data_IF_372738620830
#
_entry.id   IF_372738620830
#
_cell.length_a   1.000
_cell.length_b   1.000
_cell.length_c   1.000
_cell.angle_alpha   90.00
_cell.angle_beta   90.00
_cell.angle_gamma   90.00
#
_symmetry.space_group_name_H-M   'P 1'
#
loop_
_entity.id
_entity.type
_entity.pdbx_description
1 polymer ?
#
# COMPACT_ATOMS: atom_id res chain seq x y z
N UNK A 1 18.30 26.89 -1.38
CA UNK A 1 18.24 28.12 -0.78
C UNK A 1 19.78 29.14 -0.85
N UNK A 2 20.45 28.20 -0.95
CA UNK A 2 21.78 28.98 -1.94
C UNK A 2 22.37 29.81 -3.04
N UNK A 3 20.64 29.13 -3.76
CA UNK A 3 20.98 29.64 -5.06
C UNK A 3 19.70 30.78 -5.43
N UNK A 4 18.62 30.67 -4.49
CA UNK A 4 17.61 31.86 -4.68
C UNK A 4 16.87 31.66 -4.08
N UNK A 5 16.25 32.42 -2.88
CA UNK A 5 15.53 32.34 -1.97
C UNK A 5 14.33 32.33 -2.18
N UNK A 6 13.57 33.33 -3.08
CA UNK A 6 12.70 33.41 -3.54
C UNK A 6 12.18 32.53 -4.78
N UNK A 7 12.86 31.81 -5.22
CA UNK A 7 12.79 30.39 -6.29
C UNK A 7 11.96 29.68 -5.07
N UNK A 8 12.84 29.11 -4.02
CA UNK A 8 12.95 28.33 -2.66
C UNK A 8 11.66 28.25 -2.39
N UNK A 9 11.47 29.22 -1.85
CA UNK A 9 9.81 29.76 -1.38
C UNK A 9 8.76 29.29 -2.10
N UNK A 10 8.65 29.60 -3.58
CA UNK A 10 7.63 28.87 -4.40
C UNK A 10 7.56 27.70 -4.26
N UNK A 11 8.72 27.00 -4.43
CA UNK A 11 8.72 25.53 -4.51
C UNK A 11 8.15 24.68 -2.82
N UNK A 12 8.55 25.51 -2.13
CA UNK A 12 8.05 25.12 -0.89
C UNK A 12 6.72 25.06 -0.67
N UNK A 13 5.52 26.25 -1.46
CA UNK A 13 4.04 26.46 -0.93
C UNK A 13 3.49 25.01 -1.85
N UNK A 14 3.78 24.39 -2.70
CA UNK A 14 2.82 23.36 -2.98
C UNK A 14 3.76 22.07 -2.33
N UNK A 15 5.02 22.16 -1.67
CA UNK A 15 4.77 20.76 -0.59
C UNK A 15 3.90 20.41 0.12
N UNK A 16 3.30 21.55 0.76
CA UNK A 16 2.61 20.61 2.08
C UNK A 16 0.96 20.54 1.40
N UNK A 17 0.60 20.63 0.19
CA UNK A 17 -0.62 20.35 -0.32
C UNK A 17 -0.20 18.85 -1.15
N UNK A 18 1.06 18.85 -1.57
CA UNK A 18 1.45 17.55 -1.80
C UNK A 18 1.22 16.10 -0.99
N UNK A 19 2.09 16.60 0.26
CA UNK A 19 1.97 16.56 1.24
C UNK A 19 0.56 15.77 1.70
N UNK A 20 -0.03 16.33 2.03
CA UNK A 20 -1.67 16.58 2.45
C UNK A 20 -2.63 15.77 1.47
N UNK A 21 -2.47 16.19 0.28
CA UNK A 21 -2.90 15.12 -0.86
C UNK A 21 -2.16 13.44 -0.45
N UNK A 22 -1.48 13.17 -0.27
CA UNK A 22 -0.15 12.16 0.01
C UNK A 22 -1.19 11.19 0.92
N UNK A 23 -1.03 12.05 2.08
CA UNK A 23 -1.65 11.38 3.53
C UNK A 23 -3.15 10.85 3.62
N UNK A 24 -4.00 11.71 2.69
CA UNK A 24 -5.44 11.63 2.19
C UNK A 24 -5.72 10.48 1.78
N UNK A 25 -5.15 10.28 0.41
CA UNK A 25 -4.53 9.09 -0.75
C UNK A 25 -4.26 7.91 0.42
N UNK A 26 -3.28 7.85 0.92
CA UNK A 26 -2.81 6.82 1.55
C UNK A 26 -3.77 5.83 2.69
N UNK A 27 -4.85 7.01 3.58
CA UNK A 27 -5.44 6.54 4.26
C UNK A 27 -6.86 6.16 3.71
N UNK A 28 -7.00 6.08 2.86
CA UNK A 28 -8.41 5.72 1.44
C UNK A 28 -8.12 4.39 1.00
N UNK A 29 -6.57 4.63 0.41
CA UNK A 29 -5.96 3.30 0.17
C UNK A 29 -5.87 1.75 0.40
N UNK A 30 -5.21 2.49 2.25
CA UNK A 30 -5.35 1.44 3.53
C UNK A 30 -6.93 0.74 3.31
N UNK A 31 -7.45 1.07 3.56
CA UNK A 31 -9.66 0.93 3.89
C UNK A 31 -9.97 0.20 2.65
N UNK A 32 -9.33 0.63 1.62
CA UNK A 32 -9.65 -0.13 0.06
C UNK A 32 -8.53 -1.63 0.31
N UNK A 33 -7.57 -1.70 0.34
CA UNK A 33 -6.90 -2.91 0.50
C UNK A 33 -7.36 -3.81 1.30
N UNK A 34 -7.69 -3.59 2.36
CA UNK A 34 -8.22 -4.43 3.81
C UNK A 34 -9.71 -5.48 2.90
N UNK A 35 -10.55 -4.37 2.66
CA UNK A 35 -11.54 -4.86 1.47
C UNK A 35 -11.56 -5.55 0.29
N UNK A 36 -10.10 -5.44 -0.23
CA UNK A 36 -9.26 -6.45 -1.66
C UNK A 36 -9.16 -7.33 -0.71
N UNK A 37 -7.96 -7.73 0.59
CA UNK A 37 -7.54 -8.61 0.82
C UNK A 37 -8.76 -9.76 1.41
N UNK A 38 -9.71 -8.74 1.75
CA UNK A 38 -11.14 -10.16 2.62
C UNK A 38 -11.53 -10.84 1.35
N UNK A 39 -11.59 -10.06 0.30
CA UNK A 39 -12.68 -10.74 -1.06
C UNK A 39 -11.35 -11.75 -1.61
N UNK A 40 -10.40 -11.87 -1.58
CA UNK A 40 -9.19 -12.10 -2.02
C UNK A 40 -9.15 -13.87 -1.48
N UNK A 41 -9.54 -13.53 0.37
CA UNK A 41 -9.41 -14.26 1.19
C UNK A 41 -10.64 -15.23 0.63
N UNK A 42 -12.07 -15.38 0.78
CA UNK A 42 -12.51 -15.76 0.47
C UNK A 42 -12.99 -16.23 -0.83
N UNK A 43 -12.24 -15.63 -1.89
CA UNK A 43 -12.48 -16.17 -2.97
C UNK A 43 -11.52 -17.49 -3.66
N UNK A 44 -9.75 -17.50 -2.28
CA UNK A 44 -8.78 -18.19 -2.18
C UNK A 44 -9.92 -19.88 -1.66
N UNK A 45 -10.50 -19.10 -0.64
CA UNK A 45 -11.33 -20.64 0.40
C UNK A 45 -12.36 -21.37 -0.30
N UNK A 46 -13.15 -20.68 -1.19
CA UNK A 46 -13.90 -21.25 -2.59
C UNK A 46 -13.12 -21.78 -3.53
N UNK A 47 -12.25 -21.51 -3.75
CA UNK A 47 -11.55 -22.08 -4.79
C UNK A 47 -10.73 -23.22 -4.21
N UNK A 48 -10.42 -23.35 -2.81
CA UNK A 48 -9.50 -24.52 -1.96
C UNK A 48 -10.38 -25.59 -1.88
N UNK A 49 -11.65 -25.03 -1.71
CA UNK A 49 -12.82 -26.13 -1.36
C UNK A 49 -12.92 -26.80 -2.40
N UNK A 50 -13.32 -26.16 -3.56
CA UNK A 50 -13.76 -26.87 -4.79
C UNK A 50 -12.27 -27.75 -5.35
N UNK A 51 -11.28 -27.55 -5.50
CA UNK A 51 -10.02 -28.08 -5.80
C UNK A 51 -9.81 -29.95 -4.72
N UNK A 52 -10.05 -29.80 -3.14
CA UNK A 52 -10.12 -30.41 -2.51
C UNK A 52 -11.83 -31.39 -2.97
N UNK A 53 -12.69 -30.78 -3.15
CA UNK A 53 -14.16 -31.45 -3.36
C UNK A 53 -14.05 -31.82 -4.61
N UNK A 54 -13.24 -31.84 -5.77
CA UNK A 54 -14.10 -32.10 -7.25
C UNK A 54 -14.54 -33.31 -7.36
N UNK A 55 -14.17 -34.58 -6.68
CA UNK A 55 -14.64 -35.79 -6.55
C UNK A 55 -16.00 -35.57 -6.62
N UNK A 56 -16.20 -34.99 -5.07
CA UNK A 56 -17.64 -35.15 -4.61
C UNK A 56 -18.87 -34.06 -5.76
N UNK A 57 -17.97 -32.88 -6.27
CA UNK A 57 -19.12 -31.60 -6.80
C UNK A 57 -19.34 -32.66 -8.65
N UNK A 58 -17.86 -33.94 -9.17
CA UNK A 58 -18.47 -34.58 -9.94
C UNK A 58 -19.49 -35.48 -9.64
N UNK A 59 -19.05 -36.62 -9.15
CA UNK A 59 -20.41 -37.24 -8.23
C UNK A 59 -21.98 -36.66 -7.87
N UNK A 60 -22.05 -36.13 -7.76
CA UNK A 60 -23.29 -35.01 -7.57
C UNK A 60 -23.36 -33.84 -9.02
N UNK A 61 -22.88 -33.98 -9.80
CA UNK A 61 -23.54 -33.21 -10.95
C UNK A 61 -23.52 -31.48 -11.05
N UNK A 62 -22.56 -30.82 -9.77
CA UNK A 62 -22.80 -29.98 -9.53
C UNK A 62 -21.68 -28.69 -9.52
N UNK A 63 -21.10 -28.59 -10.94
CA UNK A 63 -20.14 -28.08 -11.39
C UNK A 63 -20.61 -26.88 -11.68
N UNK A 64 -21.63 -26.47 -12.17
CA UNK A 64 -22.28 -25.44 -13.01
C UNK A 64 -22.83 -24.33 -11.34
N UNK A 65 -23.44 -25.06 -9.96
CA UNK A 65 -23.08 -24.37 -9.13
C UNK A 65 -21.89 -23.93 -7.82
N UNK A 66 -21.34 -24.88 -8.16
CA UNK A 66 -20.02 -24.47 -7.80
C UNK A 66 -19.36 -23.17 -8.95
N UNK A 67 -19.77 -23.39 -10.28
CA UNK A 67 -18.77 -22.15 -11.23
C UNK A 67 -19.84 -20.64 -10.54
N UNK A 68 -21.32 -20.90 -10.16
CA UNK A 68 -21.84 -19.85 -10.01
C UNK A 68 -21.43 -19.27 -8.37
N UNK A 69 -20.99 -20.17 -7.82
CA UNK A 69 -20.54 -19.69 -6.15
C UNK A 69 -18.66 -19.09 -6.98
N UNK A 70 -17.89 -19.21 -7.70
CA UNK A 70 -16.89 -18.86 -7.38
C UNK A 70 -17.26 -17.55 -8.66
N UNK A 71 -17.58 -17.40 -9.30
CA UNK A 71 -18.30 -16.27 -10.13
C UNK A 71 -18.09 -15.18 -9.15
N UNK A 72 -19.53 -15.03 -8.30
CA UNK A 72 -20.33 -14.51 -7.57
C UNK A 72 -18.77 -14.01 -6.50
N UNK A 73 -18.09 -14.30 -6.00
CA UNK A 73 -17.12 -14.11 -5.18
C UNK A 73 -15.63 -13.60 -5.96
N UNK A 74 -15.61 -13.82 -7.70
CA UNK A 74 -14.65 -13.56 -8.24
C UNK A 74 -15.23 -11.72 -8.80
N UNK A 75 -16.30 -11.89 -8.73
CA UNK A 75 -17.12 -10.59 -9.17
C UNK A 75 -16.84 -9.23 -7.90
N UNK A 76 -16.79 -9.88 -6.84
CA UNK A 76 -16.33 -8.88 -5.08
C UNK A 76 -15.24 -8.55 -5.51
N UNK A 77 -14.04 -9.43 -5.71
CA UNK A 77 -12.57 -9.58 -5.35
C UNK A 77 -12.43 -8.70 -6.82
N UNK A 78 -13.06 -8.54 -8.22
CA UNK A 78 -12.54 -7.78 -9.11
C UNK A 78 -13.24 -6.20 -8.92
N UNK A 79 -14.48 -6.32 -8.65
CA UNK A 79 -15.08 -5.06 -7.85
C UNK A 79 -14.07 -4.12 -7.10
N UNK A 80 -13.31 -4.88 -6.03
CA UNK A 80 -12.47 -4.01 -4.83
C UNK A 80 -11.13 -3.89 -5.88
N UNK A 81 -10.27 -4.54 -6.35
CA UNK A 81 -9.08 -4.34 -7.50
C UNK A 81 -9.76 -3.35 -8.09
N UNK A 82 -10.28 -3.24 -8.80
CA UNK A 82 -10.65 -1.75 -9.75
C UNK A 82 -10.76 -1.07 -9.06
N UNK A 83 -11.83 -0.73 -7.91
CA UNK A 83 -11.70 0.61 -7.18
C UNK A 83 -10.04 1.13 -6.42
N UNK A 84 -9.24 0.04 -5.89
CA UNK A 84 -7.96 0.06 -6.30
C UNK A 84 -7.17 0.81 -7.10
N UNK A 85 -7.55 0.44 -8.40
CA UNK A 85 -6.63 0.76 -9.72
C UNK A 85 -7.26 2.44 -9.89
N UNK A 86 -8.32 2.79 -9.56
CA UNK A 86 -8.90 3.91 -9.78
C UNK A 86 -8.29 4.78 -8.83
N UNK A 87 -8.23 4.54 -7.86
CA UNK A 87 -7.81 5.08 -6.75
C UNK A 87 -6.16 5.78 -6.89
N UNK A 88 -5.32 4.36 -7.33
CA UNK A 88 -3.92 5.09 -7.81
C UNK A 88 -3.98 5.73 -9.21
N UNK A 89 -4.66 5.46 -10.14
CA UNK A 89 -5.23 6.48 -11.38
C UNK A 89 -5.12 7.73 -11.53
N UNK A 90 -6.23 7.94 -9.75
CA UNK A 90 -6.59 9.42 -9.58
C UNK A 90 -5.49 9.81 -8.79
N UNK A 91 -4.48 9.40 -8.29
CA UNK A 91 -3.89 10.07 -7.51
C UNK A 91 -2.12 10.19 -8.23
N UNK A 92 -1.80 9.53 -9.10
CA UNK A 92 -1.03 9.55 -10.17
C UNK A 92 -0.87 10.74 -11.41
N UNK A 93 -2.69 11.32 -11.59
CA UNK A 93 -3.02 12.07 -12.30
C UNK A 93 -3.14 13.16 -11.67
N UNK A 94 -3.30 13.34 -10.76
CA UNK A 94 -3.44 14.55 -9.72
C UNK A 94 -2.04 14.81 -9.43
N UNK A 95 -0.91 14.10 -8.92
CA UNK A 95 0.10 14.54 -8.69
C UNK A 95 1.26 14.90 -9.40
N UNK A 96 0.66 14.53 -11.11
CA UNK A 96 1.70 14.77 -11.91
C UNK A 96 0.96 16.05 -12.39
N UNK A 97 -0.24 16.36 -12.44
CA UNK A 97 -0.78 17.64 -12.33
C UNK A 97 -0.18 18.31 -11.61
N UNK A 98 -0.61 18.27 -10.33
CA UNK A 98 0.58 19.44 -9.49
C UNK A 98 1.49 19.82 -9.71
N UNK A 99 2.45 19.04 -9.75
CA UNK A 99 4.22 18.82 -10.04
C UNK A 99 3.99 19.57 -11.60
N UNK A 100 3.56 19.32 -12.84
CA UNK A 100 3.68 19.78 -13.84
C UNK A 100 3.03 21.38 -13.61
N UNK A 101 2.48 21.86 -13.41
CA UNK A 101 1.73 22.93 -12.77
C UNK A 101 2.89 23.57 -12.17
N UNK A 102 3.28 23.50 -11.53
CA UNK A 102 4.47 24.12 -10.55
C UNK A 102 5.94 24.17 -10.99
N UNK A 103 6.21 23.13 -12.07
CA UNK A 103 7.31 23.32 -13.35
C UNK A 103 6.61 24.91 -13.98
N UNK A 104 6.07 24.14 -14.18
CA UNK A 104 5.14 25.87 -15.62
C UNK A 104 5.68 27.02 -14.55
N UNK A 105 4.89 27.22 -13.27
CA UNK A 105 5.27 28.36 -12.77
C UNK A 105 6.58 28.98 -12.79
N UNK A 106 7.33 27.50 -12.14
CA UNK A 106 8.63 28.13 -11.83
C UNK A 106 9.48 28.46 -13.17
N UNK A 107 9.10 27.56 -14.20
CA UNK A 107 9.57 27.99 -15.98
C UNK A 107 9.11 29.73 -16.16
N UNK A 108 7.98 29.59 -15.60
CA UNK A 108 7.38 31.17 -16.09
C UNK A 108 8.22 32.07 -15.34
N UNK A 109 8.31 32.30 -14.12
CA UNK A 109 9.15 33.28 -13.37
C UNK A 109 10.21 33.16 -13.03
N UNK A 110 11.00 32.14 -13.31
CA UNK A 110 12.21 31.94 -13.61
C UNK A 110 12.72 32.66 -14.65
N UNK A 111 12.09 32.26 -16.32
CA UNK A 111 12.43 33.02 -17.35
C UNK A 111 12.18 34.70 -17.20
N UNK A 112 11.05 35.58 -16.54
CA UNK A 112 10.46 36.68 -16.48
C UNK A 112 12.19 36.82 -15.46
N UNK A 113 12.77 36.51 -14.78
CA UNK A 113 14.01 36.81 -13.59
C UNK A 113 14.97 36.89 -14.34
N UNK A 114 15.05 36.43 -15.43
CA UNK A 114 16.42 35.26 -16.46
C UNK A 114 16.63 36.66 -17.53
N UNK A 115 15.50 36.92 -18.23
CA UNK A 115 15.59 38.31 -19.00
C UNK A 115 15.60 39.69 -18.29
N UNK A 116 15.25 39.49 -17.31
CA UNK A 116 15.88 40.95 -16.14
C UNK A 116 17.31 40.79 -15.78
N UNK A 117 17.73 39.91 -15.52
CA UNK A 117 19.18 39.69 -15.39
C UNK A 117 18.95 39.75 -13.60
N UNK A 118 18.22 39.84 -13.06
CA UNK A 118 17.95 38.72 -11.57
C UNK A 118 18.30 37.79 -11.25
N UNK A 119 18.50 36.59 -12.44
CA UNK A 119 18.76 35.26 -12.03
C UNK A 119 20.06 34.77 -13.41
N UNK A 120 20.77 34.08 -13.58
CA UNK A 120 21.33 33.79 -14.47
C UNK A 120 20.55 32.51 -15.07
N UNK A 121 20.58 32.25 -16.40
CA UNK A 121 20.26 30.74 -16.85
C UNK A 121 20.51 29.79 -16.44
N UNK A 122 22.09 29.70 -16.14
CA UNK A 122 22.21 28.25 -15.49
C UNK A 122 21.57 27.80 -13.79
N UNK A 123 21.47 29.08 -13.06
CA UNK A 123 20.79 28.86 -12.05
C UNK A 123 19.39 28.55 -12.87
N UNK A 124 18.32 29.31 -13.44
CA UNK A 124 17.17 28.28 -13.55
C UNK A 124 16.99 27.05 -14.04
N UNK A 125 18.39 27.06 -15.05
CA UNK A 125 18.50 25.24 -15.36
C UNK A 125 18.69 24.09 -14.06
N UNK A 126 19.27 25.11 -13.08
CA UNK A 126 20.19 23.75 -11.99
C UNK A 126 18.74 23.72 -11.18
N UNK A 127 17.67 24.81 -11.17
CA UNK A 127 16.66 24.72 -10.07
C UNK A 127 15.51 23.92 -10.44
N UNK A 128 15.41 24.15 -11.93
CA UNK A 128 14.70 22.78 -12.41
C UNK A 128 14.92 21.48 -12.20
N UNK A 129 16.28 20.98 -12.66
CA UNK A 129 16.64 19.69 -12.27
C UNK A 129 16.86 19.52 -10.85
N UNK A 130 17.17 20.08 -9.89
CA UNK A 130 16.96 19.86 -8.43
C UNK A 130 15.65 19.62 -7.83
N UNK A 131 14.45 20.58 -8.46
CA UNK A 131 12.92 20.41 -8.61
C UNK A 131 12.56 18.95 -9.14
N UNK A 132 12.97 18.33 -9.73
CA UNK A 132 12.80 17.01 -10.43
C UNK A 132 13.10 16.45 -9.37
N UNK A 133 14.73 15.92 -8.96
CA UNK A 133 15.18 15.23 -8.32
C UNK A 133 14.23 14.96 -7.23
N UNK A 134 13.68 16.08 -6.72
CA UNK A 134 13.35 16.34 -5.45
C UNK A 134 11.59 15.72 -4.87
N UNK A 135 10.99 15.98 -6.12
CA UNK A 135 9.54 15.76 -5.99
C UNK A 135 9.30 14.13 -6.23
N UNK A 136 10.33 13.79 -6.86
CA UNK A 136 10.02 12.11 -7.19
C UNK A 136 10.06 11.49 -5.60
N UNK A 137 11.36 11.69 -4.47
CA UNK A 137 11.40 10.82 -3.64
C UNK A 137 9.84 11.67 -2.26
N UNK A 138 9.54 13.03 -2.66
CA UNK A 138 8.58 13.48 -1.76
C UNK A 138 7.32 12.74 -2.13
N UNK A 139 6.68 12.30 -3.16
CA UNK A 139 5.74 11.40 -4.24
C UNK A 139 5.61 9.88 -3.45
N UNK A 140 6.99 9.75 -2.99
CA UNK A 140 7.50 8.00 -2.52
C UNK A 140 7.08 8.47 -1.60
N UNK A 141 7.16 9.32 -0.77
CA UNK A 141 7.55 9.22 0.92
C UNK A 141 6.38 9.19 1.75
N UNK A 142 5.00 9.20 0.85
CA UNK A 142 3.33 8.94 1.68
C UNK A 142 3.40 7.36 1.43
N UNK A 143 3.94 6.69 0.56
CA UNK A 143 4.09 5.11 0.33
C UNK A 143 4.99 4.38 1.20
N UNK A 144 6.06 4.86 1.32
CA UNK A 144 7.41 4.49 2.61
C UNK A 144 6.10 4.31 4.18
N UNK A 145 5.93 5.70 4.31
CA UNK A 145 5.25 5.91 5.83
C UNK A 145 3.85 5.07 5.96
N UNK A 146 3.18 4.37 4.56
CA UNK A 146 2.08 3.37 4.77
C UNK A 146 2.51 2.09 4.84
N UNK A 147 3.66 1.95 3.96
CA UNK A 147 4.30 0.29 4.29
C UNK A 147 5.37 0.47 6.04
N UNK A 148 5.88 1.63 6.47
CA UNK A 148 6.09 1.71 7.95
C UNK A 148 5.32 1.38 8.76
N UNK A 149 3.79 1.97 8.78
CA UNK A 149 2.92 1.45 9.49
C UNK A 149 2.28 0.37 9.33
N UNK A 150 2.18 -0.77 8.13
CA UNK A 150 2.06 -2.34 8.42
C UNK A 150 3.12 -2.30 8.88
N UNK A 151 4.68 -2.52 8.76
CA UNK A 151 5.30 -3.28 9.24
C UNK A 151 5.40 -3.04 11.02
N UNK A 152 4.92 -2.09 11.58
CA UNK A 152 4.98 -2.10 13.03
C UNK A 152 3.68 -2.86 13.08
N UNK A 153 2.24 -3.10 12.79
CA UNK A 153 1.58 -3.80 13.13
C UNK A 153 1.84 -5.28 12.71
N UNK A 154 2.61 -5.56 11.90
CA UNK A 154 3.25 -6.80 11.85
C UNK A 154 4.18 -7.81 12.93
N UNK A 155 5.49 -6.35 13.51
CA UNK A 155 6.58 -6.55 14.58
C UNK A 155 5.20 -6.94 15.56
N UNK A 156 4.47 -6.37 15.82
CA UNK A 156 3.19 -6.13 16.74
C UNK A 156 2.75 -7.76 17.78
N UNK A 157 2.21 -8.41 16.10
CA UNK A 157 2.22 -9.99 16.24
C UNK A 157 3.44 -10.43 16.15
N UNK A 158 4.25 -10.33 15.93
CA UNK A 158 5.06 -11.30 16.31
C UNK A 158 6.05 -11.19 17.29
N UNK A 159 5.61 -9.81 17.54
CA UNK A 159 6.35 -9.80 19.04
C UNK A 159 5.14 -10.55 20.15
N UNK A 160 4.04 -10.33 19.46
CA UNK A 160 2.61 -11.22 20.87
C UNK A 160 2.99 -13.02 20.58
N UNK A 161 3.45 -13.38 19.44
CA UNK A 161 3.83 -14.69 19.80
C UNK A 161 5.01 -15.08 20.09
N UNK A 162 5.99 -14.35 20.21
CA UNK A 162 7.53 -14.36 21.07
C UNK A 162 7.52 -14.28 22.19
N UNK A 163 6.37 -13.51 22.66
CA UNK A 163 6.02 -13.47 24.46
C UNK A 163 5.09 -14.41 24.83
N UNK A 164 5.22 -15.08 24.06
CA UNK A 164 3.61 -15.78 24.40
C UNK A 164 4.26 -17.19 25.12
N UNK A 165 4.30 -17.20 26.89
CA UNK A 165 5.19 -18.29 27.56
C UNK A 165 4.70 -19.79 26.89
N UNK A 166 5.94 -19.90 26.68
CA UNK A 166 6.46 -21.27 26.37
C UNK A 166 5.25 -21.96 27.31
N UNK A 167 4.58 -23.11 26.50
CA UNK A 167 3.83 -23.97 27.40
C UNK A 167 4.86 -24.74 27.81
N UNK A 168 5.00 -24.60 29.63
CA UNK A 168 5.93 -25.12 30.44
C UNK A 168 5.49 -26.68 29.94
N UNK A 169 5.85 -27.72 29.85
CA UNK A 169 6.02 -29.13 29.33
C UNK A 169 6.18 -29.14 31.00
N UNK A 170 4.87 -29.64 31.49
CA UNK A 170 4.70 -30.14 32.78
C UNK A 170 5.71 -30.98 33.31
N UNK A 171 6.49 -30.11 34.06
CA UNK A 171 7.75 -30.88 34.71
C UNK A 171 7.72 -32.46 34.46
N UNK A 172 8.10 -33.39 34.19
CA UNK A 172 8.42 -34.81 33.49
C UNK A 172 7.71 -35.57 34.61
N UNK A 173 6.45 -35.77 34.82
CA UNK A 173 5.53 -36.41 35.86
C UNK A 173 6.23 -37.90 35.75
N UNK A 174 6.61 -38.12 36.94
CA UNK A 174 7.48 -39.12 37.26
C UNK A 174 6.57 -40.19 36.96
N UNK A 175 6.71 -41.20 35.56
CA UNK A 175 6.18 -42.29 35.37
C UNK A 175 6.52 -43.02 36.79
N UNK A 176 4.78 -43.19 38.15
CA UNK A 176 4.85 -44.08 38.32
C UNK A 176 4.88 -45.39 37.63
N UNK A 177 4.85 -46.29 37.94
CA UNK A 177 5.31 -47.81 37.38
C UNK A 177 3.76 -48.05 36.39
N UNK A 178 3.74 -47.88 35.74
CA UNK A 178 2.52 -48.06 34.79
C UNK A 178 2.34 -49.55 34.15
N UNK A 179 1.42 -50.08 35.12
CA UNK A 179 1.15 -52.18 34.98
C UNK A 179 0.62 -51.85 33.52
N UNK A 180 0.21 -51.14 32.82
CA UNK A 180 -0.22 -51.33 31.15
C UNK A 180 -1.63 -51.92 30.82
N UNK A 181 -2.25 -51.77 32.07
CA UNK A 181 -3.47 -52.16 32.10
C UNK A 181 -4.60 -51.06 31.41
N UNK A 182 -5.16 -51.20 30.27
CA UNK A 182 -6.38 -50.55 29.90
C UNK A 182 -7.21 -50.65 29.43
N UNK A 183 -8.39 -50.25 30.54
CA UNK A 183 -10.26 -50.56 30.34
C UNK A 183 -10.56 -49.72 29.58
N UNK A 184 -11.07 -50.28 28.63
CA UNK A 184 -11.96 -49.40 27.46
C UNK A 184 -13.42 -49.29 28.16
#
# INVERSE_FOLDING_TARGET
LKLNVKLTLMTLIILPFLVGFTIVFFNNIEKTFKKFDEAEGKLSTVLQENLNGVRVVKAFAKEKFEIDKFEVTNKECRKNGLRILKLFAIFWSVSDAMVMSQIALILFVGIHWTVSGAISLGTLVAFLTYQGMLLYPIRQFGRVVADFGKSIVSIGRITEILEEPLDKSKEKAKLHNIQGNICF
#
